data_IF_066802448022
#
_entry.id   IF_066802448022
#
_cell.length_a   1.000
_cell.length_b   1.000
_cell.length_c   1.000
_cell.angle_alpha   90.00
_cell.angle_beta   90.00
_cell.angle_gamma   90.00
#
_symmetry.space_group_name_H-M   'P 1'
#
loop_
_entity.id
_entity.type
_entity.pdbx_description
1 polymer ?
#
# COMPACT_ATOMS: atom_id res chain seq x y z
N UNK A 1 -22.40 17.95 61.20
CA UNK A 1 -22.00 17.52 60.63
C UNK A 1 -22.49 16.41 59.43
N UNK A 2 -22.84 16.76 58.37
CA UNK A 2 -22.74 16.22 56.16
C UNK A 2 -22.53 16.48 55.42
N UNK A 3 -21.29 16.91 54.94
CA UNK A 3 -20.93 17.61 53.84
C UNK A 3 -19.60 16.62 53.34
N UNK A 4 -19.47 15.54 53.87
CA UNK A 4 -18.35 14.48 53.65
C UNK A 4 -18.79 13.64 52.45
N UNK A 5 -20.26 13.32 52.32
CA UNK A 5 -20.41 12.36 51.69
C UNK A 5 -20.87 12.14 50.17
N UNK A 6 -21.10 13.70 49.73
CA UNK A 6 -21.53 13.93 49.04
C UNK A 6 -20.59 14.84 47.42
N UNK A 7 -19.20 14.96 48.12
CA UNK A 7 -18.16 15.47 47.23
C UNK A 7 -17.32 13.77 46.82
N UNK A 8 -17.41 12.57 47.36
CA UNK A 8 -17.13 11.84 47.22
C UNK A 8 -17.71 10.77 46.22
N UNK A 9 -18.86 11.16 46.55
CA UNK A 9 -20.07 10.75 45.46
C UNK A 9 -19.55 11.00 44.01
N UNK A 10 -19.62 12.81 44.17
CA UNK A 10 -19.59 13.70 42.58
C UNK A 10 -18.16 13.05 42.18
N UNK A 11 -17.52 12.99 42.82
CA UNK A 11 -15.67 12.35 41.81
C UNK A 11 -15.69 11.28 41.66
N UNK A 12 -16.48 10.12 42.57
CA UNK A 12 -16.48 8.43 42.19
C UNK A 12 -17.09 8.63 40.22
N UNK A 13 -18.35 9.02 40.09
CA UNK A 13 -18.87 9.55 39.31
C UNK A 13 -18.27 9.71 37.77
N UNK A 14 -17.73 11.33 38.27
CA UNK A 14 -16.53 11.66 37.16
C UNK A 14 -15.74 11.21 37.09
N UNK A 15 -14.88 9.81 37.91
CA UNK A 15 -14.12 8.85 37.30
C UNK A 15 -14.38 7.84 36.66
N UNK A 16 -15.31 7.55 36.63
CA UNK A 16 -16.41 6.44 36.09
C UNK A 16 -16.99 7.34 34.47
N UNK A 17 -17.08 8.27 34.32
CA UNK A 17 -17.65 8.92 32.98
C UNK A 17 -16.30 8.63 32.55
N UNK A 18 -15.13 9.13 32.77
CA UNK A 18 -13.08 9.79 32.47
C UNK A 18 -13.37 8.49 31.37
N UNK A 19 -13.65 7.25 32.25
CA UNK A 19 -12.88 5.68 31.78
C UNK A 19 -13.69 5.23 30.41
N UNK A 20 -15.07 5.46 30.81
CA UNK A 20 -16.35 4.82 29.81
C UNK A 20 -15.91 5.88 28.41
N UNK A 21 -15.41 7.01 28.45
CA UNK A 21 -15.07 7.32 27.71
C UNK A 21 -13.70 7.58 26.97
N UNK A 22 -12.94 6.84 27.32
CA UNK A 22 -11.27 6.56 26.98
C UNK A 22 -11.92 5.15 26.40
N UNK A 23 -12.42 4.46 26.94
CA UNK A 23 -12.26 3.21 26.29
C UNK A 23 -12.80 2.84 25.06
N UNK A 24 -14.33 3.95 24.60
CA UNK A 24 -14.79 3.67 23.47
C UNK A 24 -13.95 4.23 22.05
N UNK A 25 -13.11 5.43 22.73
CA UNK A 25 -12.07 6.40 21.56
C UNK A 25 -11.28 5.30 21.61
N UNK A 26 -10.98 3.60 22.18
CA UNK A 26 -9.73 3.12 21.70
C UNK A 26 -10.41 2.09 20.64
N UNK A 27 -11.58 1.48 20.97
CA UNK A 27 -12.47 0.46 20.22
C UNK A 27 -12.82 1.23 18.88
N UNK A 28 -13.22 2.45 18.92
CA UNK A 28 -13.52 3.01 17.28
C UNK A 28 -12.09 2.92 16.63
N UNK A 29 -10.69 3.39 16.65
CA UNK A 29 -9.94 3.52 16.65
C UNK A 29 -9.61 1.72 15.64
N UNK A 30 -9.79 1.12 16.31
CA UNK A 30 -8.90 -0.20 15.95
C UNK A 30 -10.15 -0.96 14.93
N UNK A 31 -11.64 -0.27 15.05
CA UNK A 31 -12.54 -0.77 14.13
C UNK A 31 -12.13 -0.28 12.92
N UNK A 32 -11.33 1.15 12.41
CA UNK A 32 -10.86 1.16 11.90
C UNK A 32 -9.57 0.98 10.99
N UNK A 33 -8.83 0.62 11.83
CA UNK A 33 -7.77 -0.05 11.32
C UNK A 33 -8.35 -1.65 11.10
N UNK A 34 -9.53 -2.21 11.37
CA UNK A 34 -9.90 -3.74 10.56
C UNK A 34 -10.37 -3.64 9.51
N UNK A 35 -10.91 -2.64 8.95
CA UNK A 35 -11.81 -2.89 7.44
C UNK A 35 -10.66 -2.60 6.48
N UNK A 36 -9.18 -2.48 6.66
CA UNK A 36 -8.34 -2.86 5.68
C UNK A 36 -7.79 -4.47 5.64
N UNK A 37 -9.11 -4.88 5.44
CA UNK A 37 -8.76 -6.17 4.53
C UNK A 37 -8.67 -5.67 2.94
N UNK A 38 -7.25 -5.64 2.56
CA UNK A 38 -6.88 -5.64 1.28
C UNK A 38 -7.62 -6.91 0.28
N UNK A 39 -8.82 -6.25 -0.22
CA UNK A 39 -9.16 -7.37 -1.02
C UNK A 39 -8.76 -7.68 -2.11
N UNK A 40 -7.32 -8.42 -2.08
CA UNK A 40 -6.43 -8.29 -3.55
C UNK A 40 -5.50 -9.19 -3.00
N UNK A 41 -4.43 -9.64 -4.06
CA UNK A 41 -3.32 -10.32 -3.35
C UNK A 41 -1.99 -9.78 -3.47
N UNK A 42 -1.22 -9.66 -3.15
CA UNK A 42 -0.11 -9.25 -2.88
C UNK A 42 0.65 -9.69 -3.94
N UNK A 43 1.36 -8.60 -4.58
CA UNK A 43 2.40 -9.01 -5.63
C UNK A 43 3.93 -8.09 -5.67
N UNK A 44 4.92 -8.48 -5.59
CA UNK A 44 5.70 -7.99 -5.89
C UNK A 44 6.74 -7.88 -7.15
N UNK A 45 6.58 -6.25 -7.09
CA UNK A 45 6.91 -5.61 -8.50
C UNK A 45 8.65 -5.70 -7.81
N UNK A 46 9.57 -5.85 -9.19
CA UNK A 46 11.16 -5.99 -8.75
C UNK A 46 11.52 -4.95 -9.99
N UNK A 47 11.74 -3.74 -9.65
CA UNK A 47 12.18 -2.97 -11.12
C UNK A 47 13.80 -2.42 -10.66
N UNK A 48 14.59 -3.13 -11.73
CA UNK A 48 15.85 -2.75 -12.10
C UNK A 48 16.37 -1.71 -12.73
N UNK A 49 17.14 -0.96 -11.93
CA UNK A 49 17.41 0.70 -13.02
C UNK A 49 18.58 0.33 -13.73
N UNK A 50 18.17 0.86 -14.90
CA UNK A 50 19.15 1.49 -15.74
C UNK A 50 19.90 2.36 -15.70
N UNK A 51 20.75 2.49 -15.97
CA UNK A 51 22.10 3.56 -15.39
C UNK A 51 21.52 5.05 -16.41
N UNK A 52 20.84 4.77 -17.05
CA UNK A 52 20.20 6.07 -17.88
C UNK A 52 19.31 6.45 -17.03
N UNK A 53 18.57 5.75 -16.35
CA UNK A 53 16.99 6.11 -15.87
C UNK A 53 17.55 6.55 -14.29
N UNK A 54 17.28 7.88 -14.31
CA UNK A 54 17.63 9.18 -13.07
C UNK A 54 16.09 9.70 -12.65
N UNK A 55 15.41 9.39 -13.25
CA UNK A 55 14.21 10.03 -12.63
C UNK A 55 13.14 9.27 -12.04
N UNK A 56 11.84 9.27 -11.28
CA UNK A 56 10.98 8.47 -10.72
C UNK A 56 10.50 7.66 -11.84
N UNK A 57 9.70 6.55 -11.40
CA UNK A 57 9.15 5.69 -12.24
C UNK A 57 7.61 5.80 -11.88
N UNK A 58 6.79 5.32 -12.88
CA UNK A 58 5.37 5.02 -11.87
C UNK A 58 5.22 3.62 -12.44
N UNK A 59 4.41 2.46 -11.56
CA UNK A 59 3.89 0.89 -11.91
C UNK A 59 2.54 1.62 -12.29
N UNK A 60 1.79 0.98 -13.06
CA UNK A 60 0.79 0.83 -13.74
C UNK A 60 0.52 -0.82 -13.87
N UNK A 61 -0.91 -1.39 -13.63
CA UNK A 61 -1.55 -2.46 -14.03
C UNK A 61 -2.88 -1.81 -14.64
N UNK A 62 -2.97 -2.96 -16.22
CA UNK A 62 -3.61 -2.56 -16.99
C UNK A 62 -3.96 -1.23 -17.06
N UNK A 63 -2.69 -0.27 -17.78
CA UNK A 63 -3.31 1.23 -17.59
C UNK A 63 -3.22 1.94 -16.43
N UNK A 64 -3.98 1.14 -15.33
CA UNK A 64 -4.18 1.89 -13.91
C UNK A 64 -3.19 2.21 -13.10
N UNK A 65 -2.67 3.62 -12.86
CA UNK A 65 -1.42 3.59 -11.86
C UNK A 65 -1.71 3.18 -10.33
N UNK A 66 -0.66 2.22 -9.78
CA UNK A 66 -0.97 1.91 -8.79
C UNK A 66 0.63 1.77 -7.76
N UNK A 67 1.39 2.56 -8.34
CA UNK A 67 2.24 3.01 -7.33
C UNK A 67 3.00 4.09 -8.35
N UNK A 68 2.95 5.49 -7.67
CA UNK A 68 3.61 6.64 -8.59
C UNK A 68 4.97 7.29 -7.76
N UNK A 69 5.80 7.58 -8.81
CA UNK A 69 6.83 8.41 -8.38
C UNK A 69 7.64 7.87 -7.77
N UNK A 70 8.26 6.10 -7.85
CA UNK A 70 8.93 5.74 -7.22
C UNK A 70 10.58 6.00 -7.80
N UNK A 71 10.89 6.48 -6.44
CA UNK A 71 12.52 6.90 -6.14
C UNK A 71 13.79 5.79 -6.61
N UNK A 72 14.09 5.60 -7.91
CA UNK A 72 14.63 4.21 -8.55
C UNK A 72 16.21 5.07 -8.38
N UNK A 73 16.57 6.02 -8.05
CA UNK A 73 18.00 7.13 -8.10
C UNK A 73 18.81 5.88 -7.29
N UNK A 74 18.17 5.80 -5.79
CA UNK A 74 18.86 4.99 -4.76
C UNK A 74 19.46 3.65 -4.79
N UNK A 75 18.65 2.84 -5.71
CA UNK A 75 19.09 1.28 -5.64
C UNK A 75 19.02 0.97 -6.92
N UNK A 76 19.90 0.06 -6.63
CA UNK A 76 20.10 -0.70 -8.76
C UNK A 76 18.58 -1.94 -8.69
N UNK A 77 18.41 -2.41 -7.69
CA UNK A 77 16.83 -2.97 -7.70
C UNK A 77 16.30 -2.65 -6.37
N UNK A 78 15.07 -2.31 -6.79
CA UNK A 78 14.04 -2.14 -5.35
C UNK A 78 12.39 -2.94 -5.59
N UNK A 79 12.32 -3.30 -4.72
CA UNK A 79 11.03 -4.47 -4.74
C UNK A 79 10.15 -3.65 -4.21
N UNK A 80 8.99 -3.20 -4.71
CA UNK A 80 7.52 -2.56 -4.73
C UNK A 80 6.54 -3.27 -4.28
N UNK A 81 6.02 -3.60 -3.09
CA UNK A 81 4.55 -4.24 -3.12
C UNK A 81 3.41 -3.43 -3.28
N UNK A 82 2.66 -4.17 -4.86
CA UNK A 82 1.54 -3.81 -5.50
C UNK A 82 0.05 -4.52 -4.73
N UNK A 83 -0.94 -4.29 -4.69
CA UNK A 83 -2.08 -4.83 -4.62
C UNK A 83 -3.30 -4.93 -5.54
N UNK A 84 -2.74 -6.32 -6.35
CA UNK A 84 -3.78 -6.91 -7.63
C UNK A 84 -5.48 -6.76 -7.03
N UNK A 85 -6.25 -6.64 -7.55
CA UNK A 85 -7.68 -7.07 -7.49
C UNK A 85 -7.75 -8.33 -7.11
N UNK A 86 -8.69 -8.75 -7.12
CA UNK A 86 -8.72 -10.13 -7.12
C UNK A 86 -9.51 -10.99 -8.44
N UNK A 87 -10.17 -10.05 -8.63
CA UNK A 87 -10.78 -10.08 -10.29
C UNK A 87 -9.98 -10.66 -11.67
N UNK A 88 -8.54 -9.76 -11.29
CA UNK A 88 -7.74 -9.66 -12.03
C UNK A 88 -6.18 -10.99 -12.55
N UNK A 89 -6.85 -12.10 -11.08
CA UNK A 89 -5.75 -12.73 -10.48
C UNK A 89 -6.07 -14.08 -11.39
N UNK A 90 -7.01 -14.20 -12.23
CA UNK A 90 -7.50 -15.49 -13.52
C UNK A 90 -6.82 -14.95 -14.35
N UNK A 91 -6.95 -13.30 -14.59
CA UNK A 91 -6.39 -13.18 -15.91
C UNK A 91 -4.97 -13.07 -16.45
N UNK A 92 -4.86 -12.47 -17.50
CA UNK A 92 -3.68 -11.64 -17.77
C UNK A 92 -3.84 -10.17 -17.37
N UNK A 93 -2.95 -9.97 -16.88
CA UNK A 93 -2.28 -8.47 -16.55
C UNK A 93 -1.07 -7.93 -16.95
N UNK A 94 -1.30 -7.00 -17.48
CA UNK A 94 0.04 -5.77 -18.19
C UNK A 94 0.43 -4.58 -17.04
N UNK A 95 1.61 -5.55 -16.50
CA UNK A 95 1.91 -4.76 -15.44
C UNK A 95 3.35 -3.88 -16.49
N UNK A 96 3.15 -2.45 -15.57
CA UNK A 96 4.35 -1.74 -16.89
C UNK A 96 5.10 -0.98 -15.86
N UNK A 97 5.74 -0.22 -15.95
CA UNK A 97 6.84 0.62 -15.54
C UNK A 97 7.40 1.70 -16.28
N UNK A 98 6.97 3.09 -16.30
CA UNK A 98 6.78 4.14 -16.84
C UNK A 98 8.19 5.29 -16.25
N UNK A 99 8.82 5.75 -17.02
CA UNK A 99 9.66 6.89 -16.26
C UNK A 99 8.57 8.12 -16.21
N UNK A 100 8.92 9.06 -15.46
CA UNK A 100 8.16 10.15 -15.10
C UNK A 100 8.88 11.45 -15.60
N UNK A 101 10.54 10.96 -15.37
CA UNK A 101 11.19 12.38 -16.37
C UNK A 101 12.44 12.09 -17.44
N UNK A 102 12.61 11.61 -18.46
CA UNK A 102 11.81 12.32 -19.25
C UNK A 102 10.58 10.71 -19.72
N UNK A 103 9.07 10.78 -19.79
CA UNK A 103 8.34 9.95 -19.74
C UNK A 103 8.70 8.78 -20.95
N UNK A 104 9.54 8.82 -21.74
CA UNK A 104 9.83 7.95 -23.13
C UNK A 104 10.16 6.17 -22.71
N UNK A 105 10.54 6.27 -21.56
CA UNK A 105 11.33 5.15 -21.06
C UNK A 105 10.14 4.20 -20.84
N UNK A 106 9.26 3.20 -21.35
CA UNK A 106 8.17 2.35 -20.71
C UNK A 106 8.81 0.89 -20.97
N UNK A 107 8.90 -0.16 -19.71
CA UNK A 107 8.51 -1.41 -19.85
C UNK A 107 7.65 -2.11 -19.36
N UNK A 108 7.16 -2.80 -20.15
CA UNK A 108 6.00 -3.99 -19.85
C UNK A 108 5.76 -5.01 -19.43
N UNK A 109 5.46 -6.09 -18.74
CA UNK A 109 5.35 -7.51 -18.83
C UNK A 109 3.91 -7.55 -18.64
N UNK A 110 3.37 -8.98 -19.21
CA UNK A 110 2.29 -9.83 -18.98
C UNK A 110 2.34 -10.72 -17.79
N UNK A 111 1.91 -11.13 -16.84
CA UNK A 111 1.42 -11.95 -16.00
C UNK A 111 0.45 -12.31 -16.32
N UNK A 112 0.02 -13.84 -15.72
CA UNK A 112 -1.00 -14.84 -15.90
C UNK A 112 -0.74 -15.89 -14.95
N UNK A 113 -1.69 -16.58 -14.49
CA UNK A 113 -2.24 -17.38 -14.04
C UNK A 113 -1.57 -17.08 -12.40
N UNK A 114 -1.67 -15.87 -11.60
CA UNK A 114 -1.50 -15.18 -10.86
C UNK A 114 -2.04 -16.04 -9.25
N UNK A 115 -1.03 -16.63 -8.48
CA UNK A 115 -1.38 -17.47 -7.33
C UNK A 115 -2.27 -16.47 -6.42
N UNK A 116 -3.32 -16.80 -6.20
CA UNK A 116 -4.15 -16.05 -4.83
C UNK A 116 -3.13 -16.86 -3.32
N UNK A 117 -2.65 -15.64 -2.75
CA UNK A 117 -1.65 -16.29 -1.67
C UNK A 117 -0.18 -17.03 -1.55
N UNK A 118 0.17 -16.67 -3.15
CA UNK A 118 1.63 -17.17 -3.50
C UNK A 118 2.61 -16.12 -3.59
N UNK A 119 4.13 -16.00 -3.69
CA UNK A 119 5.11 -15.20 -4.02
C UNK A 119 5.03 -14.56 -5.44
N UNK A 120 4.07 -14.25 -6.06
CA UNK A 120 3.84 -13.79 -6.98
C UNK A 120 4.99 -12.38 -7.11
N UNK A 121 6.49 -12.83 -8.42
CA UNK A 121 6.87 -11.86 -8.03
C UNK A 121 7.44 -11.48 -9.66
N UNK A 122 7.59 -10.38 -10.35
CA UNK A 122 7.44 -9.92 -11.59
C UNK A 122 8.72 -9.13 -11.35
N UNK A 123 9.98 -8.95 -12.50
CA UNK A 123 11.15 -8.21 -12.66
C UNK A 123 10.56 -7.42 -13.66
N UNK A 124 10.64 -6.05 -13.67
CA UNK A 124 10.88 -5.34 -14.86
C UNK A 124 12.06 -4.36 -14.69
N UNK A 125 13.18 -5.04 -15.59
CA UNK A 125 14.30 -4.45 -15.85
C UNK A 125 14.18 -3.03 -16.81
N UNK A 126 14.43 -1.87 -16.57
CA UNK A 126 14.16 -0.75 -16.65
C UNK A 126 15.43 -0.61 -18.05
N UNK A 127 16.78 -1.58 -18.17
CA UNK A 127 17.79 -1.54 -18.76
C UNK A 127 17.03 -1.97 -20.16
N UNK A 128 16.14 -2.62 -20.46
CA UNK A 128 15.10 -2.73 -21.59
C UNK A 128 14.28 -2.35 -21.74
N UNK A 129 13.97 -0.97 -21.17
CA UNK A 129 13.04 0.08 -21.55
C UNK A 129 13.01 0.77 -22.52
N UNK A 130 11.71 0.32 -23.55
CA UNK A 130 11.92 0.74 -24.88
C UNK A 130 11.53 2.40 -25.11
N UNK A 131 12.22 3.03 -25.62
CA UNK A 131 11.65 4.38 -26.05
C UNK A 131 10.29 4.19 -26.77
N UNK A 132 9.27 5.10 -26.31
CA UNK A 132 7.96 5.26 -26.59
C UNK A 132 7.80 5.98 -27.89
#
# INVERSE_FOLDING_TARGET
MKVVGQEVLILSILIMLVITYSSAALSMKLAAASTSHSNGTQFSVVLVRSNTQNGPVNISINDTVVASNIDVTKKNSLVIPITVPDKLINGTIRICATAVTPPVAQICTDVQNMKQGGKNKVTLDLTKAIAG
#
